data_IF_937616896791
#
_entry.id   IF_937616896791
#
_cell.length_a   1.000
_cell.length_b   1.000
_cell.length_c   1.000
_cell.angle_alpha   90.00
_cell.angle_beta   90.00
_cell.angle_gamma   90.00
#
_symmetry.space_group_name_H-M   'P 1'
#
loop_
_entity.id
_entity.type
_entity.pdbx_description
1 polymer ?
#
# COMPACT_ATOMS: atom_id res chain seq x y z
N UNK A 1 11.79 -10.43 -6.48
CA UNK A 1 11.23 -9.13 -6.92
C UNK A 1 10.16 -9.51 -6.19
N UNK A 2 9.56 -8.86 -5.62
CA UNK A 2 7.95 -8.37 -4.60
C UNK A 2 7.13 -7.33 -6.05
N UNK A 3 6.42 -8.06 -6.21
CA UNK A 3 5.44 -6.85 -7.50
C UNK A 3 4.36 -6.66 -6.35
N UNK A 4 4.01 -5.32 -6.97
CA UNK A 4 3.23 -4.99 -5.72
C UNK A 4 1.78 -4.50 -6.83
N UNK A 5 0.76 -5.65 -6.55
CA UNK A 5 -0.09 -5.11 -7.39
C UNK A 5 -1.54 -3.94 -6.78
N UNK A 6 -1.97 -3.53 -7.60
CA UNK A 6 -3.05 -2.53 -7.50
C UNK A 6 -3.96 -3.17 -8.18
N UNK A 7 -5.34 -3.62 -6.78
CA UNK A 7 -6.47 -4.09 -6.80
C UNK A 7 -7.38 -2.93 -6.47
N UNK A 8 -8.46 -3.13 -7.28
CA UNK A 8 -9.97 -2.00 -7.11
C UNK A 8 -11.09 -2.87 -5.95
N UNK A 9 -10.97 -2.53 -4.66
CA UNK A 9 -12.49 -2.98 -4.02
C UNK A 9 -13.43 -1.88 -4.12
N UNK A 10 -14.63 -2.40 -5.05
CA UNK A 10 -15.71 -1.44 -5.10
C UNK A 10 -14.96 0.07 -5.22
N UNK A 11 -15.63 1.36 -4.70
CA UNK A 11 -15.12 2.85 -4.92
C UNK A 11 -13.76 2.99 -4.59
N UNK A 12 -12.94 1.84 -3.75
CA UNK A 12 -11.43 2.11 -2.85
C UNK A 12 -10.51 1.39 -3.77
N UNK A 13 -8.93 1.88 -3.65
CA UNK A 13 -8.04 1.21 -4.51
C UNK A 13 -7.31 0.65 -3.06
N UNK A 14 -6.97 -0.38 -3.51
CA UNK A 14 -5.86 -1.41 -2.63
C UNK A 14 -5.13 -1.66 -3.23
N UNK A 15 -3.11 -2.17 -2.17
CA UNK A 15 -2.29 -2.20 -3.13
C UNK A 15 -2.12 -3.64 -2.19
N UNK A 16 -1.88 -5.08 -3.11
CA UNK A 16 -1.37 -6.12 -2.36
C UNK A 16 -0.18 -6.38 -3.06
N UNK A 17 0.78 -7.08 -1.95
CA UNK A 17 1.46 -8.02 -2.54
C UNK A 17 2.39 -9.09 -1.81
N UNK A 18 3.43 -9.79 -1.90
CA UNK A 18 3.97 -10.75 -0.81
C UNK A 18 5.51 -10.48 -0.90
N UNK A 19 6.02 -10.29 0.67
CA UNK A 19 7.21 -10.34 0.93
C UNK A 19 7.61 -10.74 1.91
N UNK A 20 9.10 -11.69 1.67
CA UNK A 20 9.31 -12.61 2.96
C UNK A 20 8.38 -13.61 3.54
N UNK A 21 7.82 -14.00 2.44
CA UNK A 21 6.55 -15.05 2.87
C UNK A 21 5.14 -14.23 3.68
N UNK A 22 5.42 -13.13 3.91
CA UNK A 22 4.00 -12.58 4.40
C UNK A 22 3.07 -12.14 3.31
N UNK A 23 1.93 -11.92 3.44
CA UNK A 23 1.04 -11.11 2.38
C UNK A 23 1.00 -9.72 2.70
N UNK A 24 0.98 -9.09 2.21
CA UNK A 24 0.55 -6.98 2.69
C UNK A 24 -0.23 -6.51 1.69
N UNK A 25 -1.33 -5.87 2.52
CA UNK A 25 -2.23 -5.54 2.10
C UNK A 25 -2.49 -3.97 2.31
N UNK A 26 -2.26 -3.09 1.33
CA UNK A 26 -1.88 -1.58 1.91
C UNK A 26 -3.82 -0.86 1.30
N UNK A 27 -4.44 -0.24 2.05
CA UNK A 27 -5.75 0.80 1.56
C UNK A 27 -4.91 1.85 1.22
N UNK A 28 -5.31 2.41 -0.39
CA UNK A 28 -4.81 3.91 -0.44
C UNK A 28 -5.65 4.70 -0.07
N UNK A 29 -6.98 4.38 0.26
CA UNK A 29 -7.87 5.48 0.92
C UNK A 29 -8.69 6.38 -0.53
N UNK A 30 -8.28 5.93 -1.57
CA UNK A 30 -9.14 7.10 -2.10
C UNK A 30 -9.69 6.23 -3.44
N UNK A 31 -10.23 6.65 -4.36
CA UNK A 31 -11.33 6.80 -5.34
C UNK A 31 -10.41 5.59 -6.59
N UNK A 32 -11.38 5.42 -7.18
CA UNK A 32 -10.66 4.37 -8.52
C UNK A 32 -10.62 5.86 -9.35
N UNK A 33 -9.74 6.68 -9.39
CA UNK A 33 -9.92 7.80 -10.15
C UNK A 33 -8.66 8.52 -11.08
N UNK A 34 -8.40 8.62 -11.81
CA UNK A 34 -7.17 8.75 -12.58
C UNK A 34 -6.32 9.45 -11.45
N UNK A 35 -6.09 10.29 -10.28
CA UNK A 35 -5.60 10.39 -9.32
C UNK A 35 -5.40 9.66 -8.30
N UNK A 36 -6.38 8.83 -8.31
CA UNK A 36 -6.27 7.35 -7.30
C UNK A 36 -5.79 6.69 -7.50
N UNK A 37 -5.56 6.28 -8.84
CA UNK A 37 -4.71 5.06 -9.78
C UNK A 37 -3.26 5.31 -9.63
N UNK A 38 -2.94 6.80 -10.19
CA UNK A 38 -1.81 7.47 -10.42
C UNK A 38 -0.91 7.81 -9.12
N UNK A 39 -1.58 8.23 -8.12
CA UNK A 39 -1.54 7.83 -6.80
C UNK A 39 -0.41 6.57 -6.01
N UNK A 40 -1.89 5.23 -6.06
CA UNK A 40 -1.48 4.12 -5.78
C UNK A 40 -0.15 3.55 -6.58
N UNK A 41 0.17 4.22 -8.03
CA UNK A 41 1.06 3.80 -8.24
C UNK A 41 2.21 4.19 -8.16
N UNK A 42 2.12 4.96 -7.30
CA UNK A 42 3.57 5.79 -6.65
C UNK A 42 3.83 5.35 -5.47
N UNK A 43 2.84 5.05 -4.98
CA UNK A 43 3.17 4.38 -3.72
C UNK A 43 3.53 3.00 -3.58
N UNK A 44 3.08 2.40 -4.65
CA UNK A 44 3.65 0.82 -5.11
C UNK A 44 4.86 0.79 -5.59
N UNK A 45 5.26 2.19 -6.14
CA UNK A 45 6.95 2.51 -6.78
C UNK A 45 7.72 2.58 -5.64
N UNK A 46 7.15 3.44 -4.70
CA UNK A 46 7.80 3.62 -3.59
C UNK A 46 8.40 2.15 -2.64
N UNK A 47 7.35 1.30 -2.33
CA UNK A 47 7.47 -0.08 -1.63
C UNK A 47 8.10 -1.02 -2.47
N UNK A 48 8.29 -0.92 -3.84
CA UNK A 48 8.99 -2.17 -4.27
C UNK A 48 10.62 -1.06 -4.44
N UNK A 49 10.66 -0.18 -3.79
CA UNK A 49 12.56 0.62 -4.34
C UNK A 49 12.54 0.43 -2.99
N UNK A 50 11.75 0.70 -1.72
CA UNK A 50 12.10 0.63 -0.47
C UNK A 50 12.57 -1.48 0.14
N UNK A 51 11.68 -2.17 -1.06
CA UNK A 51 11.95 -3.64 -0.87
C UNK A 51 13.44 -3.45 -1.35
N UNK A 52 13.40 -3.18 -2.84
CA UNK A 52 14.91 -3.43 -3.20
C UNK A 52 15.75 -2.56 -2.65
N UNK A 53 15.94 -1.50 -2.05
CA UNK A 53 16.95 -1.33 -0.89
C UNK A 53 17.27 -1.86 0.45
N UNK A 54 15.95 -2.28 0.74
CA UNK A 54 15.94 -3.03 2.35
C UNK A 54 15.88 -2.49 3.42
N UNK A 55 15.13 -1.28 3.34
CA UNK A 55 14.34 0.21 3.42
C UNK A 55 12.79 -0.32 3.75
N UNK A 56 12.32 -1.33 3.74
CA UNK A 56 10.72 -1.97 3.22
C UNK A 56 10.31 -1.36 4.95
N UNK A 57 9.72 -0.48 5.35
CA UNK A 57 8.93 -0.61 6.58
C UNK A 57 7.25 -1.73 6.57
N UNK A 58 7.55 -2.63 7.35
CA UNK A 58 6.57 -3.48 7.19
C UNK A 58 5.51 -3.55 8.06
N UNK A 59 5.55 -1.96 9.17
CA UNK A 59 4.37 -1.65 9.57
C UNK A 59 3.32 -0.68 8.61
N UNK A 60 3.88 -0.95 7.45
CA UNK A 60 2.89 0.01 6.07
C UNK A 60 2.69 1.28 6.45
N UNK A 61 3.18 2.05 8.00
CA UNK A 61 3.00 3.40 8.45
C UNK A 61 3.41 4.19 7.74
N UNK A 62 4.79 4.30 6.98
CA UNK A 62 5.19 4.90 6.14
C UNK A 62 4.45 4.93 4.80
N UNK A 63 3.82 3.92 4.18
CA UNK A 63 2.98 4.80 3.42
C UNK A 63 1.60 4.73 3.29
N UNK A 64 1.07 4.56 4.52
CA UNK A 64 -0.62 4.57 4.95
C UNK A 64 -0.52 6.23 5.79
N UNK A 65 -0.60 7.48 4.14
CA UNK A 65 -0.95 8.67 5.08
C UNK A 65 -2.69 8.88 5.17
N UNK A 66 -2.70 7.92 6.81
CA UNK A 66 -4.01 8.46 7.61
C UNK A 66 -3.99 9.58 7.67
N UNK A 67 -5.18 10.06 7.02
CA UNK A 67 -5.66 11.24 7.25
C UNK A 67 -6.79 10.82 8.25
N UNK A 68 -5.82 11.09 9.76
CA UNK A 68 -6.86 11.06 10.51
C UNK A 68 -7.64 9.39 10.88
N UNK A 69 -6.79 8.97 11.63
CA UNK A 69 -7.60 8.02 12.53
C UNK A 69 -6.74 6.51 12.97
N UNK A 70 -6.20 6.70 14.40
CA UNK A 70 -6.15 5.76 15.42
C UNK A 70 -5.27 4.39 14.98
N UNK A 71 -4.71 4.06 15.89
CA UNK A 71 -4.21 2.55 16.51
C UNK A 71 -5.05 1.42 17.04
N UNK A 72 -6.16 1.32 16.26
CA UNK A 72 -7.35 0.57 16.30
C UNK A 72 -7.99 -0.47 14.52
N UNK A 73 -7.48 -1.45 14.36
CA UNK A 73 -8.10 -2.66 15.03
C UNK A 73 -6.91 -4.24 15.07
N UNK A 74 -6.28 -4.28 16.18
CA UNK A 74 -5.81 -5.78 16.11
C UNK A 74 -6.66 -6.45 17.48
N UNK A 75 -8.14 -6.89 16.59
CA UNK A 75 -8.50 -7.65 17.69
C UNK A 75 -9.23 -9.23 16.99
#
# INVERSE_FOLDING_TARGET
>A
MSKVATEKHGTRLRLRWQYLEKRYTLAVGMSDSVVGRSRAKQIAGRIEQDIGTGHFDQTLLAYTRKLGKTRTELR
#
